data_IF_799224057047
#
_entry.id   IF_799224057047
#
_cell.length_a   1.000
_cell.length_b   1.000
_cell.length_c   1.000
_cell.angle_alpha   90.00
_cell.angle_beta   90.00
_cell.angle_gamma   90.00
#
_symmetry.space_group_name_H-M   'P 1'
#
loop_
_entity.id
_entity.type
_entity.pdbx_description
1 polymer ?
#
# COMPACT_ATOMS: atom_id res chain seq x y z
N UNK A 1 16.47 25.91 5.80
CA UNK A 1 15.92 24.29 5.73
C UNK A 1 15.03 24.43 4.74
N UNK A 2 14.52 23.96 3.32
CA UNK A 2 13.33 23.97 2.24
C UNK A 2 12.16 22.99 3.13
N UNK A 3 11.25 23.70 2.90
CA UNK A 3 10.03 22.57 3.73
C UNK A 3 10.13 21.94 3.10
N UNK A 4 10.66 21.39 1.75
CA UNK A 4 10.49 19.64 1.49
C UNK A 4 11.85 18.99 1.73
N UNK A 5 12.85 19.56 2.29
CA UNK A 5 13.99 18.74 2.94
C UNK A 5 13.69 18.30 4.12
N UNK A 6 12.59 19.46 5.16
CA UNK A 6 12.19 18.96 6.71
C UNK A 6 11.54 17.66 6.38
N UNK A 7 10.32 17.76 5.25
CA UNK A 7 9.54 16.81 5.23
C UNK A 7 10.02 15.56 4.65
N UNK A 8 11.02 15.47 3.87
CA UNK A 8 11.65 13.99 3.92
C UNK A 8 12.79 13.94 4.74
N UNK A 9 13.29 14.52 5.77
CA UNK A 9 14.33 14.08 6.88
C UNK A 9 13.11 13.44 8.18
N UNK A 10 11.89 13.86 8.21
CA UNK A 10 10.48 13.35 8.90
C UNK A 10 10.23 12.29 8.70
N UNK A 11 10.11 12.17 7.23
CA UNK A 11 9.74 10.79 6.63
C UNK A 11 10.48 9.98 7.27
N UNK A 12 11.96 9.75 6.58
CA UNK A 12 13.42 9.09 6.30
C UNK A 12 13.17 8.27 7.72
N UNK A 13 13.05 9.45 8.91
CA UNK A 13 13.42 9.30 10.44
C UNK A 13 11.60 8.17 10.99
N UNK A 14 10.98 8.43 10.20
CA UNK A 14 9.74 7.60 10.46
C UNK A 14 9.67 6.14 9.79
N UNK A 15 10.33 6.03 9.08
CA UNK A 15 10.40 4.85 8.60
C UNK A 15 11.57 4.43 8.70
N UNK A 16 12.63 5.33 9.32
CA UNK A 16 13.85 4.15 10.34
C UNK A 16 13.29 3.99 11.37
N UNK A 17 12.67 4.38 12.48
CA UNK A 17 11.55 4.01 13.21
C UNK A 17 10.42 2.85 13.55
N UNK A 18 10.23 3.63 12.04
CA UNK A 18 8.90 2.00 11.86
C UNK A 18 9.83 0.70 11.79
N UNK A 19 10.94 0.21 11.49
CA UNK A 19 11.74 -0.99 11.47
C UNK A 19 11.77 -1.70 13.04
N UNK A 20 11.80 -1.02 14.31
CA UNK A 20 11.69 -1.23 15.46
C UNK A 20 10.62 -1.44 15.79
N UNK A 21 9.70 -0.90 15.52
CA UNK A 21 8.41 -1.03 16.28
C UNK A 21 7.88 -2.11 15.32
N UNK A 22 8.02 -1.98 14.04
CA UNK A 22 7.53 -3.57 13.02
C UNK A 22 7.74 -4.65 13.77
N UNK A 23 9.38 -4.66 13.87
CA UNK A 23 10.20 -6.12 14.91
C UNK A 23 9.58 -6.09 16.08
N UNK A 24 9.15 -5.80 16.93
CA UNK A 24 8.61 -5.41 18.40
C UNK A 24 7.05 -6.07 17.93
N UNK A 25 6.13 -5.81 17.31
CA UNK A 25 4.80 -5.94 17.01
C UNK A 25 5.25 -7.15 16.28
N UNK A 26 6.06 -7.85 15.22
CA UNK A 26 5.87 -9.24 14.92
C UNK A 26 6.34 -9.89 15.74
N UNK A 27 7.30 -9.64 16.90
CA UNK A 27 7.75 -10.52 17.57
C UNK A 27 6.46 -10.73 18.79
N UNK A 28 5.40 -9.71 19.06
CA UNK A 28 4.51 -10.35 20.19
C UNK A 28 3.20 -10.60 19.36
N UNK A 29 3.13 -10.61 17.99
CA UNK A 29 1.98 -11.28 16.91
C UNK A 29 2.45 -11.55 15.86
N UNK A 30 2.90 -12.79 15.09
CA UNK A 30 3.83 -12.74 14.08
C UNK A 30 2.60 -12.67 12.46
N UNK A 31 1.53 -13.47 13.10
CA UNK A 31 -0.08 -13.04 11.75
C UNK A 31 0.09 -11.82 11.54
N UNK A 32 0.45 -10.48 12.54
CA UNK A 32 1.02 -8.89 11.97
C UNK A 32 1.96 -8.62 10.89
N UNK A 33 2.39 -8.92 10.20
CA UNK A 33 3.88 -8.73 10.07
C UNK A 33 3.17 -8.28 7.95
N UNK A 34 2.23 -9.17 7.64
CA UNK A 34 1.29 -8.67 6.18
C UNK A 34 1.06 -7.51 6.23
N UNK A 35 0.02 -7.08 7.18
CA UNK A 35 -0.34 -5.76 7.42
C UNK A 35 0.45 -4.70 7.79
N UNK A 36 1.79 -4.90 8.48
CA UNK A 36 2.75 -3.93 8.67
C UNK A 36 3.51 -3.68 7.33
N UNK A 37 3.92 -4.97 6.55
CA UNK A 37 4.51 -4.88 5.57
C UNK A 37 3.67 -3.86 4.25
N UNK A 38 2.25 -4.25 4.32
CA UNK A 38 1.51 -2.99 3.71
C UNK A 38 1.38 -2.14 3.91
N UNK A 39 1.73 -1.57 5.01
CA UNK A 39 1.14 -0.25 5.76
C UNK A 39 3.15 0.42 5.12
N UNK A 40 3.89 -0.32 5.35
CA UNK A 40 5.52 0.13 5.14
C UNK A 40 5.52 0.56 3.72
N UNK A 41 5.09 -0.48 2.66
CA UNK A 41 4.57 -0.56 1.06
C UNK A 41 3.73 0.98 0.86
N UNK A 42 3.15 1.53 1.36
CA UNK A 42 1.79 1.90 1.08
C UNK A 42 2.46 3.67 1.54
N UNK A 43 3.63 3.91 2.62
CA UNK A 43 4.23 4.64 3.17
C UNK A 43 5.08 5.19 1.44
N UNK A 44 5.98 3.90 1.19
CA UNK A 44 6.75 4.27 0.22
C UNK A 44 6.35 4.66 -0.91
N UNK A 45 5.13 4.18 -1.34
CA UNK A 45 3.92 4.18 -2.77
C UNK A 45 4.00 6.04 -2.59
N UNK A 46 3.38 6.26 -1.17
CA UNK A 46 2.60 7.70 -1.10
C UNK A 46 3.88 8.35 -1.25
N UNK A 47 5.06 8.09 -1.02
CA UNK A 47 6.13 9.30 -0.89
C UNK A 47 6.78 9.15 -2.10
N UNK A 48 6.89 8.06 -2.98
CA UNK A 48 7.36 7.92 -4.60
C UNK A 48 6.27 8.70 -5.10
N UNK A 49 4.95 8.74 -5.21
CA UNK A 49 3.81 9.42 -5.88
C UNK A 49 4.34 10.89 -6.00
N UNK A 50 4.26 11.32 -4.59
CA UNK A 50 4.84 13.22 -4.24
C UNK A 50 6.23 13.40 -5.00
N UNK A 51 7.14 12.38 -6.05
CA UNK A 51 8.43 12.72 -6.56
C UNK A 51 7.90 12.33 -8.14
N UNK A 52 7.14 11.59 -8.31
CA UNK A 52 6.54 11.20 -9.71
C UNK A 52 5.62 11.90 -9.96
N UNK A 53 5.57 12.82 -11.37
CA UNK A 53 4.87 13.96 -12.16
C UNK A 53 4.07 12.42 -12.81
N UNK A 54 3.88 11.47 -13.00
CA UNK A 54 2.83 10.54 -13.38
C UNK A 54 2.44 9.40 -12.34
N UNK A 55 0.88 9.74 -12.12
CA UNK A 55 -0.19 8.73 -11.42
C UNK A 55 0.42 7.22 -11.81
N UNK A 56 0.30 7.00 -13.10
CA UNK A 56 0.75 5.48 -13.76
C UNK A 56 1.85 4.81 -12.63
N UNK A 57 2.58 4.93 -12.33
CA UNK A 57 3.36 4.77 -11.71
C UNK A 57 3.07 3.90 -10.83
N UNK A 58 2.69 4.82 -9.71
CA UNK A 58 2.31 4.60 -8.28
C UNK A 58 0.86 3.99 -8.10
N UNK A 59 0.03 3.78 -9.47
CA UNK A 59 -1.11 2.83 -9.61
C UNK A 59 -0.36 1.08 -10.22
N UNK A 60 0.19 1.38 -10.87
CA UNK A 60 1.23 0.13 -11.00
C UNK A 60 1.33 -0.79 -9.66
N UNK A 61 2.67 0.14 -8.87
CA UNK A 61 2.92 -0.33 -7.68
C UNK A 61 2.14 -0.92 -6.69
N UNK A 62 0.96 -0.14 -6.38
CA UNK A 62 -0.39 -0.23 -5.61
C UNK A 62 -0.98 -1.93 -6.18
N UNK A 63 -1.00 -1.72 -7.82
CA UNK A 63 -1.85 -3.09 -7.95
C UNK A 63 -1.19 -4.15 -7.98
N UNK A 64 0.31 -4.51 -8.35
CA UNK A 64 1.57 -5.27 -8.13
C UNK A 64 1.33 -5.91 -6.64
N UNK A 65 1.69 -4.49 -5.91
CA UNK A 65 1.64 -4.95 -4.36
C UNK A 65 0.51 -5.35 -3.52
N UNK A 66 -0.59 -4.76 -3.82
CA UNK A 66 -1.95 -5.36 -3.26
C UNK A 66 -2.55 -6.49 -3.80
N UNK A 67 -1.86 -7.19 -5.14
CA UNK A 67 -2.00 -8.41 -5.49
C UNK A 67 -1.05 -9.13 -4.95
N UNK A 68 0.37 -9.00 -4.59
CA UNK A 68 0.87 -9.96 -3.68
C UNK A 68 0.51 -9.88 -2.28
N UNK A 69 0.34 -9.02 -1.69
CA UNK A 69 -0.06 -8.92 -0.05
C UNK A 69 -1.20 -9.52 0.08
N UNK A 70 -2.36 -9.40 -0.96
CA UNK A 70 -3.87 -10.05 -1.10
C UNK A 70 -3.63 -12.21 -1.55
N UNK A 71 -2.79 -11.85 -2.15
CA UNK A 71 -2.40 -13.45 -2.55
C UNK A 71 -1.96 -13.92 -1.37
N UNK A 72 -0.75 -13.52 -1.01
CA UNK A 72 -0.29 -14.20 0.49
C UNK A 72 -1.40 -13.99 1.79
N UNK A 73 -2.76 -13.00 1.80
CA UNK A 73 -3.73 -12.95 3.07
C UNK A 73 -4.73 -12.71 2.61
N UNK A 74 -5.53 -13.98 2.26
CA UNK A 74 -6.80 -13.34 1.95
C UNK A 74 -7.69 -13.17 2.44
N UNK A 75 -7.69 -13.40 3.74
CA UNK A 75 -9.00 -13.73 4.95
C UNK A 75 -8.97 -12.23 5.51
N UNK A 76 -8.09 -11.23 4.92
CA UNK A 76 -7.65 -9.92 5.47
C UNK A 76 -7.42 -8.96 4.06
N UNK A 77 -7.62 -9.43 3.02
CA UNK A 77 -7.31 -8.29 1.73
C UNK A 77 -7.77 -7.05 1.97
N UNK A 78 -9.02 -6.72 2.18
CA UNK A 78 -9.20 -5.38 2.87
C UNK A 78 -9.00 -4.45 3.37
N UNK A 79 -8.23 -5.30 4.75
CA UNK A 79 -7.21 -4.32 5.05
C UNK A 79 -5.90 -4.08 4.72
N UNK A 80 -5.64 -4.94 3.83
CA UNK A 80 -4.47 -4.77 2.56
C UNK A 80 -4.51 -3.32 2.00
N UNK A 81 -5.58 -3.44 1.25
CA UNK A 81 -6.19 -2.46 -0.44
C UNK A 81 -6.12 -1.00 0.69
N UNK A 82 -7.42 -1.16 1.82
CA UNK A 82 -7.16 -0.08 2.77
C UNK A 82 -5.45 0.90 3.08
N UNK A 83 -4.92 -0.21 3.82
CA UNK A 83 -3.66 -0.02 4.34
C UNK A 83 -2.42 1.05 2.91
N UNK A 84 -2.47 0.13 1.86
CA UNK A 84 -2.08 -0.31 0.48
C UNK A 84 -2.52 1.66 -0.16
N UNK A 85 -4.10 1.84 0.16
CA UNK A 85 -4.39 2.69 -0.87
C UNK A 85 -4.62 4.06 -0.09
N UNK A 86 -4.85 3.56 1.10
CA UNK A 86 -4.79 4.99 2.14
C UNK A 86 -3.32 6.05 2.02
N UNK A 87 -1.86 5.36 1.82
CA UNK A 87 -1.14 6.31 1.44
C UNK A 87 -0.45 7.38 0.68
N UNK A 88 -1.59 7.29 -0.63
CA UNK A 88 -1.65 8.11 -1.57
C UNK A 88 -2.41 9.44 -1.12
N UNK A 89 -3.49 9.17 -0.46
CA UNK A 89 -4.61 10.71 -0.34
C UNK A 89 -4.22 11.25 1.05
N UNK A 90 -3.35 9.98 2.20
CA UNK A 90 -2.47 10.68 3.46
C UNK A 90 -1.85 12.00 3.22
N UNK A 91 -1.06 11.24 1.88
CA UNK A 91 0.43 12.33 1.15
C UNK A 91 0.06 13.12 0.91
N UNK A 92 -1.09 13.21 -0.02
CA UNK A 92 -1.51 14.56 -0.74
C UNK A 92 -2.25 15.57 0.26
N UNK A 93 -2.64 15.07 1.35
CA UNK A 93 -3.05 15.53 2.33
C UNK A 93 -2.44 16.42 3.24
N UNK A 94 -0.79 15.43 3.73
CA UNK A 94 -0.06 16.44 3.93
C UNK A 94 0.34 17.29 3.27
N UNK A 95 0.83 16.86 2.11
CA UNK A 95 1.36 18.23 1.25
C UNK A 95 -0.01 19.02 0.76
N UNK A 96 -0.50 19.23 1.45
CA UNK A 96 -1.94 20.24 1.21
C UNK A 96 -1.25 21.22 2.37
N UNK A 97 -1.88 20.36 3.74
CA UNK A 97 -1.29 20.98 5.07
C UNK A 97 0.06 21.66 4.62
N UNK A 98 1.10 20.97 4.55
CA UNK A 98 2.21 21.85 4.67
C UNK A 98 2.58 23.02 3.39
N UNK A 99 1.67 23.13 2.57
CA UNK A 99 1.48 24.11 1.50
C UNK A 99 2.72 24.00 0.21
N UNK A 100 2.83 22.41 0.47
CA UNK A 100 4.25 22.17 -0.39
C UNK A 100 3.31 22.35 -2.28
N UNK A 101 2.15 22.26 -2.48
CA UNK A 101 1.82 22.15 -3.65
C UNK A 101 0.27 21.96 -3.40
N UNK A 102 0.11 23.20 -4.88
CA UNK A 102 -1.34 23.92 -4.46
C UNK A 102 -2.25 22.64 -5.34
N UNK A 103 -3.13 21.85 -4.41
CA UNK A 103 -3.96 21.17 -4.87
C UNK A 103 -5.14 21.62 -6.35
N UNK A 104 -4.37 21.26 -7.40
CA UNK A 104 -5.58 20.66 -8.04
C UNK A 104 -6.91 19.93 -8.13
N UNK A 105 -7.74 20.37 -8.76
CA UNK A 105 -8.74 19.00 -8.17
C UNK A 105 -8.96 18.01 -9.10
N UNK A 106 -7.41 17.91 -10.28
CA UNK A 106 -7.02 16.27 -10.86
C UNK A 106 -6.77 15.59 -10.04
N UNK A 107 -5.67 16.40 -9.46
CA UNK A 107 -4.61 15.42 -8.31
C UNK A 107 -5.62 14.83 -7.20
N UNK A 108 -6.66 15.45 -6.36
CA UNK A 108 -7.66 14.91 -5.63
C UNK A 108 -8.23 13.91 -6.03
N UNK A 109 -8.77 14.15 -7.39
CA UNK A 109 -9.54 12.69 -7.82
C UNK A 109 -8.64 11.18 -8.59
N UNK A 110 -7.26 11.67 -8.63
CA UNK A 110 -6.19 10.72 -8.88
C UNK A 110 -5.93 9.95 -8.04
N UNK A 111 -5.50 11.13 -6.62
CA UNK A 111 -5.35 10.18 -5.67
C UNK A 111 -6.40 9.21 -5.09
N UNK A 112 -8.08 9.05 -5.55
CA UNK A 112 -8.80 8.54 -5.15
C UNK A 112 -9.05 7.16 -6.11
N UNK A 113 -8.29 7.62 -7.25
CA UNK A 113 -8.28 6.34 -8.09
C UNK A 113 -7.27 5.48 -7.95
N UNK A 114 -6.15 5.95 -7.48
CA UNK A 114 -5.03 4.89 -6.82
C UNK A 114 -5.67 4.23 -5.84
N UNK A 115 -6.61 4.86 -4.96
CA UNK A 115 -7.33 4.05 -4.17
C UNK A 115 -8.23 2.66 -4.60
N UNK A 116 -8.59 2.65 -5.39
CA UNK A 116 -9.63 1.63 -6.65
C UNK A 116 -8.66 0.92 -7.07
N UNK A 117 -7.40 1.30 -7.87
CA UNK A 117 -6.70 0.37 -8.18
C UNK A 117 -5.86 -0.68 -7.16
N UNK A 118 -5.52 0.02 -6.05
CA UNK A 118 -4.98 -0.92 -4.57
C UNK A 118 -6.14 -1.95 -4.23
N UNK A 119 -7.23 -1.31 -4.31
CA UNK A 119 -8.54 -2.42 -4.06
C UNK A 119 -8.71 -3.46 -5.14
N UNK A 120 -8.44 -2.74 -6.59
CA UNK A 120 -8.29 -3.98 -7.54
C UNK A 120 -7.15 -5.12 -7.32
N UNK A 121 -5.78 -4.54 -7.19
CA UNK A 121 -5.21 -5.72 -6.95
C UNK A 121 -5.07 -6.62 -6.03
N UNK A 122 -5.44 -5.63 -4.36
CA UNK A 122 -5.86 -6.76 -3.79
C UNK A 122 -6.83 -7.52 -3.80
N UNK A 123 -8.33 -7.85 -4.25
CA UNK A 123 -8.85 -8.44 -4.68
C UNK A 123 -8.76 -9.77 -5.76
N UNK A 124 -7.95 -9.01 -6.72
CA UNK A 124 -7.33 -9.90 -7.61
C UNK A 124 -6.59 -11.21 -7.31
N UNK A 125 -5.65 -10.84 -6.38
CA UNK A 125 -5.03 -11.76 -5.42
C UNK A 125 -5.57 -12.61 -5.00
N UNK A 126 -6.46 -11.87 -4.16
CA UNK A 126 -7.15 -13.30 -3.51
C UNK A 126 -8.31 -14.01 -4.50
N UNK A 127 -8.81 -13.49 -5.42
CA UNK A 127 -9.07 -14.58 -6.82
C UNK A 127 -8.34 -15.45 -6.97
N UNK A 128 -7.21 -15.40 -7.30
CA UNK A 128 -6.39 -16.31 -8.17
C UNK A 128 -5.97 -17.40 -6.79
N UNK A 129 -5.60 -17.10 -5.69
CA UNK A 129 -5.79 -17.45 -4.53
C UNK A 129 -6.11 -18.83 -4.46
N UNK A 130 -7.68 -18.15 -4.61
CA UNK A 130 -9.33 -19.16 -4.68
C UNK A 130 -9.08 -19.87 -5.46
N UNK A 131 -8.48 -19.87 -6.65
CA UNK A 131 -8.72 -20.63 -7.89
C UNK A 131 -8.00 -21.68 -7.85
N UNK A 132 -6.47 -21.16 -7.13
CA UNK A 132 -5.27 -22.14 -7.12
C UNK A 132 -5.31 -23.29 -5.87
N UNK A 133 -6.44 -22.98 -5.13
CA UNK A 133 -7.03 -23.87 -4.03
C UNK A 133 -7.66 -25.01 -4.23
N UNK A 134 -8.58 -24.21 -5.01
CA UNK A 134 -9.92 -25.42 -5.66
C UNK A 134 -9.60 -26.44 -6.91
N UNK A 135 -8.07 -25.86 -6.77
CA UNK A 135 -7.68 -26.75 -8.20
C UNK A 135 -6.93 -28.24 -7.63
N UNK A 136 -6.37 -27.87 -6.33
CA UNK A 136 -5.48 -28.69 -5.83
C UNK A 136 -6.30 -29.72 -5.46
N UNK A 137 -7.79 -29.63 -4.76
CA UNK A 137 -9.01 -30.36 -4.33
C UNK A 137 -9.44 -31.43 -5.97
N UNK A 138 -9.05 -30.68 -6.62
CA UNK A 138 -9.89 -31.56 -7.62
C UNK A 138 -9.00 -32.74 -8.37
N UNK A 139 -7.52 -32.68 -8.09
CA UNK A 139 -6.47 -33.61 -8.18
C UNK A 139 -6.46 -34.72 -7.84
N UNK A 140 -7.21 -34.58 -6.64
CA UNK A 140 -6.85 -36.12 -5.91
C UNK A 140 -8.09 -36.78 -5.57
N UNK A 141 -8.78 -36.04 -6.41
CA UNK A 141 -10.80 -37.03 -6.45
C UNK A 141 -10.62 -37.64 -8.16
N UNK A 142 -9.21 -37.46 -8.84
CA UNK A 142 -9.15 -38.57 -10.10
C UNK A 142 -8.94 -39.95 -9.44
N UNK A 143 -9.66 -40.96 -9.81
CA UNK A 143 -9.67 -42.37 -9.29
C UNK A 143 -8.72 -43.15 -10.75
#
# INVERSE_FOLDING_TARGET
MTNQGMFNWILFNSLVLYLPVAAVIVWRKPNAWLPLMALFLGIIVGWLDMKSTEPTVSALLLVTLGFFCGFAQPKRAWLVGILLGAGVPVFIFLAATLRLTQLTMVEQITSLVALVFSFGGAYAGVIVRRVSHNQTTRVFEMP
#
